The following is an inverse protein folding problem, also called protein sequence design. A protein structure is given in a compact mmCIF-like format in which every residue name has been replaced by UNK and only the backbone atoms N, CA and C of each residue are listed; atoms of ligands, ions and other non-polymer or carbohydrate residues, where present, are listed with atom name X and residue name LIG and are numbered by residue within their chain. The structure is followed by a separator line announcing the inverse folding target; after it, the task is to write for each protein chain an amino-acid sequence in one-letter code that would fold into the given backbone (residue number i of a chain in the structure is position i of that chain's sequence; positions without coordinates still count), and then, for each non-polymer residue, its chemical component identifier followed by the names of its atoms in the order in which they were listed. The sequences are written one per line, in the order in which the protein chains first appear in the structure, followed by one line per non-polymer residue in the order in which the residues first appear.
data_IF_022117081168
#
_entry.id   IF_022117081168
#
_cell.length_a   1.000
_cell.length_b   1.000
_cell.length_c   1.000
_cell.angle_alpha   90.00
_cell.angle_beta   90.00
_cell.angle_gamma   90.00
#
_symmetry.space_group_name_H-M   'P 1'
#
loop_
_entity.id
_entity.type
_entity.pdbx_description
1 polymer ?
#
# COMPACT_ATOMS: atom_id res chain seq x y z
N UNK A 1 0.40 13.71 -5.30
CA UNK A 1 0.04 13.20 -4.34
C UNK A 1 -0.42 13.61 -3.17
N UNK A 2 -1.13 13.06 -2.49
CA UNK A 2 -1.34 14.73 -1.17
C UNK A 2 -0.34 14.32 -0.34
N UNK A 3 0.13 15.51 0.82
CA UNK A 3 1.48 15.75 1.38
C UNK A 3 0.60 15.46 2.45
N UNK A 4 0.99 13.33 3.03
CA UNK A 4 0.14 12.61 4.13
C UNK A 4 1.11 13.29 5.22
N UNK A 5 0.66 13.98 6.58
CA UNK A 5 0.94 14.18 7.81
C UNK A 5 0.23 12.88 8.62
N UNK A 6 1.17 12.84 9.85
CA UNK A 6 0.72 12.05 10.79
C UNK A 6 -0.40 12.47 11.91
N UNK A 7 -1.36 11.28 11.72
CA UNK A 7 -2.41 11.98 12.10
C UNK A 7 -3.55 11.38 11.02
N UNK A 8 -3.27 11.54 9.86
CA UNK A 8 -4.09 11.69 8.56
C UNK A 8 -4.74 10.54 8.42
N UNK A 9 -6.05 10.21 8.25
CA UNK A 9 -6.94 9.10 7.36
C UNK A 9 -6.10 8.95 6.24
N UNK A 10 -5.35 7.21 6.27
CA UNK A 10 -4.86 7.00 4.75
C UNK A 10 -6.16 7.43 3.58
N UNK A 11 -5.32 7.79 2.36
CA UNK A 11 -6.53 7.13 1.50
C UNK A 11 -6.86 6.01 1.19
N UNK A 12 -8.35 5.52 0.77
CA UNK A 12 -8.19 4.44 0.16
C UNK A 12 -7.70 4.26 -1.51
N UNK A 13 -7.22 3.22 -1.52
CA UNK A 13 -6.48 3.15 -2.96
C UNK A 13 -6.65 1.91 -3.46
N UNK A 14 -6.18 0.67 -4.56
CA UNK A 14 -6.15 -0.39 -4.91
C UNK A 14 -5.20 -0.66 -5.59
N UNK A 15 -3.98 -1.61 -5.21
CA UNK A 15 -2.85 -2.07 -5.78
C UNK A 15 -3.09 -3.01 -6.46
N UNK A 16 -2.49 -3.57 -7.81
CA UNK A 16 -2.06 -4.78 -8.30
C UNK A 16 -1.16 -5.64 -7.33
N UNK A 17 -1.44 -6.95 -7.56
CA UNK A 17 -0.82 -7.94 -6.84
C UNK A 17 0.46 -8.41 -7.84
N UNK A 18 1.22 -9.56 -7.93
CA UNK A 18 1.67 -10.19 -8.94
C UNK A 18 0.34 -11.25 -9.38
N UNK A 19 0.34 -10.86 -11.10
CA UNK A 19 -0.82 -11.60 -11.69
C UNK A 19 -2.03 -10.71 -11.91
N UNK A 20 -3.24 -11.41 -11.43
CA UNK A 20 -4.40 -10.70 -11.52
C UNK A 20 -4.85 -10.22 -10.81
N UNK A 21 -4.34 -10.48 -9.29
CA UNK A 21 -5.53 -10.30 -8.22
C UNK A 21 -5.13 -8.62 -7.68
N UNK A 22 -5.86 -7.83 -7.10
CA UNK A 22 -5.86 -6.61 -6.48
C UNK A 22 -6.30 -6.47 -5.28
N UNK A 23 -5.45 -5.60 -4.22
CA UNK A 23 -5.07 -5.37 -2.85
C UNK A 23 -5.95 -4.11 -2.32
N UNK A 24 -7.21 -3.86 -1.79
CA UNK A 24 -7.63 -2.67 -1.73
C UNK A 24 -7.55 -2.52 -0.45
N UNK A 25 -6.78 -1.04 0.41
CA UNK A 25 -6.29 -0.93 1.66
C UNK A 25 -7.44 -0.84 2.59
N UNK A 26 -8.86 -0.29 2.07
CA UNK A 26 -10.07 -0.29 3.21
C UNK A 26 -10.43 -2.52 3.45
N UNK A 27 -9.91 -3.43 2.79
CA UNK A 27 -10.23 -5.06 2.93
C UNK A 27 -9.06 -5.23 3.62
N UNK A 28 -7.25 -4.75 3.64
CA UNK A 28 -6.49 -5.05 4.30
C UNK A 28 -6.35 -4.25 5.58
N UNK A 29 -6.88 -3.49 5.90
CA UNK A 29 -7.72 -2.62 7.16
C UNK A 29 -8.37 -3.73 8.21
N UNK A 30 -9.39 -4.23 7.85
CA UNK A 30 -10.16 -5.25 8.29
C UNK A 30 -9.30 -6.57 9.14
N UNK A 31 -8.74 -6.66 8.64
CA UNK A 31 -7.68 -7.70 9.26
C UNK A 31 -6.63 -7.55 10.48
N UNK A 32 -6.54 -6.16 10.35
CA UNK A 32 -5.24 -5.69 11.35
C UNK A 32 -4.59 -4.38 10.94
N UNK A 33 -3.93 -4.05 11.55
CA UNK A 33 -2.56 -2.79 11.38
C UNK A 33 -2.07 -3.19 10.15
N UNK A 34 -1.88 -2.35 9.16
CA UNK A 34 -1.19 -2.30 7.88
C UNK A 34 -0.18 -1.41 7.85
N UNK A 35 1.35 -1.77 7.17
CA UNK A 35 2.69 -1.14 6.95
C UNK A 35 2.24 -1.20 4.99
N UNK A 36 2.70 0.32 4.44
CA UNK A 36 2.99 0.44 3.19
C UNK A 36 4.14 0.55 2.64
N UNK A 37 5.05 -0.16 2.06
CA UNK A 37 6.40 0.49 2.07
C UNK A 37 6.79 0.09 0.32
N UNK A 38 7.69 1.25 0.01
CA UNK A 38 7.50 1.05 -1.73
C UNK A 38 9.07 0.77 -1.78
N UNK A 39 9.37 0.00 -3.07
CA UNK A 39 10.89 0.16 -3.14
C UNK A 39 10.99 0.60 -4.79
N UNK A 40 12.14 0.77 -4.93
CA UNK A 40 12.17 1.37 -6.74
C UNK A 40 12.54 0.40 -7.70
N UNK A 41 13.23 -0.87 -7.45
CA UNK A 41 13.11 -1.82 -8.79
C UNK A 41 13.56 -3.45 -7.35
N UNK A 42 12.79 -4.19 -8.49
CA UNK A 42 12.42 -5.46 -8.25
C UNK A 42 14.10 -6.07 -8.57
N UNK A 43 14.62 -6.98 -7.84
CA UNK A 43 15.75 -7.88 -8.72
C UNK A 43 17.40 -6.86 -8.59
N UNK A 44 17.13 -5.86 -7.52
CA UNK A 44 18.31 -4.52 -7.72
C UNK A 44 19.38 -5.12 -6.69
N UNK A 45 20.68 -5.18 -7.06
CA UNK A 45 21.75 -5.00 -5.97
C UNK A 45 21.53 -3.70 -4.95
N UNK A 46 21.26 -3.76 -3.52
CA UNK A 46 21.24 -3.11 -2.75
C UNK A 46 22.48 -2.24 -2.41
#
# INVERSE_FOLDING_TARGET
MPNLKRGDKAPDFELPVRGKETVRLSDALQRGPVVLLTYIFDFSPG
#
